data_IF_021890756047
#
_entry.id   IF_021890756047
#
_cell.length_a   1.000
_cell.length_b   1.000
_cell.length_c   1.000
_cell.angle_alpha   90.00
_cell.angle_beta   90.00
_cell.angle_gamma   90.00
#
_symmetry.space_group_name_H-M   'P 1'
#
loop_
_entity.id
_entity.type
_entity.pdbx_description
1 polymer ?
#
# COMPACT_ATOMS: atom_id res chain seq x y z
N UNK A 1 27.85 10.74 21.60
CA UNK A 1 27.55 11.55 20.61
C UNK A 1 26.31 11.03 19.79
N UNK A 2 25.50 12.11 19.70
CA UNK A 2 23.95 11.92 18.78
C UNK A 2 24.07 11.64 17.26
N UNK A 3 23.05 11.07 16.40
CA UNK A 3 22.50 10.70 15.18
C UNK A 3 21.60 11.31 15.08
N UNK A 4 21.18 12.06 13.98
CA UNK A 4 19.58 12.57 13.51
C UNK A 4 19.98 12.30 11.72
N UNK A 5 18.66 11.81 11.32
CA UNK A 5 18.64 10.80 9.89
C UNK A 5 17.30 11.74 9.72
N UNK A 6 17.08 12.02 8.36
CA UNK A 6 16.44 12.67 7.26
C UNK A 6 15.54 11.27 6.66
N UNK A 7 14.14 11.58 5.76
CA UNK A 7 13.57 10.96 4.91
C UNK A 7 13.26 11.43 3.68
N UNK A 8 13.60 11.28 2.58
CA UNK A 8 13.50 12.78 1.73
C UNK A 8 12.15 11.75 1.10
N UNK A 9 10.86 11.87 1.42
CA UNK A 9 9.68 10.91 1.36
C UNK A 9 9.38 11.38 -0.14
N UNK A 10 9.45 13.03 -0.43
CA UNK A 10 9.28 13.48 -1.66
C UNK A 10 10.39 14.10 -2.76
N UNK A 11 10.96 14.63 -2.28
CA UNK A 11 12.59 15.04 -3.41
C UNK A 11 13.34 13.68 -3.62
N UNK A 12 13.22 12.75 -2.80
CA UNK A 12 14.12 11.60 -3.34
C UNK A 12 13.44 10.40 -2.96
N UNK A 13 12.40 10.19 -3.69
CA UNK A 13 11.43 9.17 -3.40
C UNK A 13 11.84 7.54 -3.30
N UNK A 14 11.47 6.92 -2.81
CA UNK A 14 12.17 5.05 -2.47
C UNK A 14 11.37 4.04 -2.49
N UNK A 15 10.33 4.51 -3.71
CA UNK A 15 8.97 3.57 -4.24
C UNK A 15 9.95 2.77 -4.79
N UNK A 16 11.12 2.86 -5.77
CA UNK A 16 11.47 1.57 -6.63
C UNK A 16 11.74 0.26 -5.44
N UNK A 17 12.40 0.20 -4.42
CA UNK A 17 12.48 -0.37 -3.59
C UNK A 17 11.89 -0.50 -2.59
N UNK A 18 10.47 -0.16 -2.63
CA UNK A 18 9.23 -0.99 -1.54
C UNK A 18 8.52 -1.65 -1.77
N UNK A 19 8.89 -2.76 -0.70
CA UNK A 19 8.13 -4.28 -1.06
C UNK A 19 7.12 -4.21 0.17
N UNK A 20 6.18 -2.86 0.89
CA UNK A 20 5.44 -3.26 1.51
C UNK A 20 3.88 -3.00 1.20
N UNK A 21 2.76 -3.99 1.59
CA UNK A 21 2.00 -3.37 1.57
C UNK A 21 1.04 -3.30 2.62
N UNK A 22 0.01 -3.31 3.03
CA UNK A 22 -1.10 -3.38 4.39
C UNK A 22 -2.27 -3.35 4.13
N UNK A 23 -2.47 -4.42 5.30
CA UNK A 23 -3.82 -4.57 5.67
C UNK A 23 -4.39 -3.53 6.93
N UNK A 24 -6.04 -3.00 6.13
CA UNK A 24 -6.54 -2.22 6.70
C UNK A 24 -6.93 -2.96 8.23
N UNK A 25 -7.46 -2.55 9.08
CA UNK A 25 -8.70 -2.64 10.15
C UNK A 25 -9.68 -3.23 10.03
N UNK A 26 -10.39 -2.92 8.69
CA UNK A 26 -11.27 -2.95 8.39
C UNK A 26 -11.19 -4.63 7.68
N UNK A 27 -10.32 -5.14 7.06
CA UNK A 27 -9.48 -6.60 6.69
C UNK A 27 -9.69 -5.77 4.86
N UNK A 28 -9.49 -5.06 4.37
CA UNK A 28 -9.09 -5.04 3.36
C UNK A 28 -7.27 -4.91 3.22
N UNK A 29 -6.91 -4.94 1.99
CA UNK A 29 -5.54 -4.82 1.45
C UNK A 29 -4.88 -3.62 0.98
N UNK A 30 -4.13 -3.01 0.65
CA UNK A 30 -3.76 -2.00 -0.36
C UNK A 30 -2.47 -1.73 0.04
N UNK A 31 -2.06 -2.04 -1.35
CA UNK A 31 -0.69 -1.88 -1.88
C UNK A 31 0.29 -0.60 -2.04
N UNK A 32 -0.27 0.07 -1.49
CA UNK A 32 0.68 1.32 -1.54
C UNK A 32 -0.21 2.71 -0.57
N UNK A 33 0.32 3.44 0.25
CA UNK A 33 -0.41 4.68 1.28
C UNK A 33 -0.97 5.51 0.35
N UNK A 34 -0.71 5.71 -0.96
CA UNK A 34 -1.03 6.88 -1.38
C UNK A 34 -1.66 6.53 -3.15
N UNK A 35 -2.71 4.54 -2.73
CA UNK A 35 -3.15 4.31 -4.11
C UNK A 35 -4.61 4.35 -3.54
N UNK A 36 -5.72 4.26 -4.38
CA UNK A 36 -7.19 4.07 -3.61
C UNK A 36 -7.83 2.83 -4.12
N UNK A 37 -6.49 2.09 -4.53
CA UNK A 37 -7.15 0.47 -4.49
C UNK A 37 -6.83 -0.17 -3.34
N UNK A 38 -8.05 -0.64 -2.75
CA UNK A 38 -8.02 -1.74 -1.99
C UNK A 38 -8.86 -2.83 -2.16
N UNK A 39 -8.75 -4.29 -1.44
CA UNK A 39 -9.54 -5.31 -2.03
C UNK A 39 -9.95 -6.03 -0.74
N UNK A 40 -10.71 -6.68 -0.30
CA UNK A 40 -11.36 -7.17 0.77
C UNK A 40 -10.52 -8.39 1.17
N UNK A 41 -9.21 -8.94 2.02
CA UNK A 41 -9.15 -9.85 1.71
C UNK A 41 -9.92 -11.32 2.92
N UNK A 42 -10.19 -9.79 4.21
CA UNK A 42 -11.87 -10.49 5.60
C UNK A 42 -12.44 -11.81 4.69
N UNK A 43 -13.09 -11.62 3.59
CA UNK A 43 -14.58 -11.93 2.81
C UNK A 43 -13.01 -13.46 2.43
N UNK A 44 -13.03 -13.28 1.87
CA UNK A 44 -11.93 -14.43 0.96
C UNK A 44 -11.19 -15.18 2.21
N UNK A 45 -10.75 -14.93 3.68
CA UNK A 45 -10.16 -15.80 4.99
C UNK A 45 -11.77 -16.34 5.08
N UNK A 46 -12.81 -15.01 5.67
CA UNK A 46 -13.97 -16.14 6.17
C UNK A 46 -14.77 -16.73 5.39
N UNK A 47 -14.61 -17.27 3.85
CA UNK A 47 -15.09 -18.55 2.75
C UNK A 47 -14.43 -19.31 3.23
N UNK A 48 -13.17 -19.33 4.02
CA UNK A 48 -12.30 -20.71 3.86
C UNK A 48 -11.02 -20.82 2.42
N UNK A 49 -11.47 -19.75 2.04
CA UNK A 49 -10.26 -20.10 1.00
C UNK A 49 -9.00 -20.76 0.97
N UNK A 50 -8.54 -21.57 0.22
CA UNK A 50 -7.49 -22.25 0.03
C UNK A 50 -6.29 -21.23 0.27
N UNK A 51 -5.04 -21.67 0.22
CA UNK A 51 -3.44 -20.80 0.48
C UNK A 51 -3.20 -20.34 -1.02
N UNK A 52 -3.67 -21.33 -1.84
CA UNK A 52 -3.13 -20.87 -3.43
C UNK A 52 -4.19 -19.70 -3.68
N UNK A 53 -5.28 -19.63 -3.30
CA UNK A 53 -6.41 -18.31 -3.77
C UNK A 53 -5.84 -17.67 -2.92
N UNK A 54 -5.57 -17.42 -1.75
CA UNK A 54 -5.08 -15.82 -1.06
C UNK A 54 -3.21 -16.09 -1.50
N UNK A 55 -2.49 -16.93 -2.10
CA UNK A 55 -1.27 -16.52 -3.27
C UNK A 55 -1.52 -15.54 -3.81
N UNK A 56 -2.67 -16.15 -4.87
CA UNK A 56 -3.04 -15.00 -6.47
C UNK A 56 -3.68 -14.01 -5.82
N UNK A 57 -4.28 -14.02 -4.35
CA UNK A 57 -4.78 -12.65 -4.34
C UNK A 57 -3.86 -11.76 -3.58
N UNK A 58 -2.59 -12.02 -2.89
CA UNK A 58 -1.68 -11.12 -2.86
C UNK A 58 -0.87 -11.09 -4.30
N UNK A 59 -0.41 -11.91 -4.67
CA UNK A 59 0.27 -11.06 -6.08
C UNK A 59 -0.43 -10.39 -7.08
N UNK A 60 -2.15 -10.64 -6.96
CA UNK A 60 -2.76 -9.40 -7.95
C UNK A 60 -2.65 -8.26 -6.92
N UNK A 61 -2.56 -8.05 -6.00
CA UNK A 61 -2.03 -7.09 -5.24
C UNK A 61 -1.16 -6.27 -5.24
N UNK A 62 -0.17 -7.03 -5.27
CA UNK A 62 1.31 -6.67 -5.61
C UNK A 62 1.63 -6.10 -6.92
N UNK A 63 0.85 -6.83 -8.09
CA UNK A 63 0.97 -6.23 -9.10
C UNK A 63 0.28 -5.24 -9.44
N UNK A 64 -1.12 -4.96 -8.82
CA UNK A 64 -1.80 -3.96 -9.02
C UNK A 64 -1.04 -2.29 -8.76
N UNK A 65 0.00 -2.93 -7.82
CA UNK A 65 1.18 -1.54 -7.05
C UNK A 65 1.44 -0.26 -8.22
N UNK A 66 1.64 0.42 -8.48
CA UNK A 66 1.92 1.28 -8.97
C UNK A 66 3.77 1.56 -8.75
N UNK A 67 4.50 1.63 -9.79
CA UNK A 67 5.80 1.81 -9.60
C UNK A 67 6.37 2.95 -9.12
N UNK A 68 5.77 4.11 -8.53
CA UNK A 68 5.46 5.35 -7.02
C UNK A 68 3.83 5.73 -7.46
N UNK A 69 4.26 6.59 -5.50
CA UNK A 69 3.53 7.60 -5.76
C UNK A 69 2.43 8.82 -5.99
N UNK A 70 3.99 8.59 -6.98
CA UNK A 70 3.48 10.28 -8.30
C UNK A 70 3.60 11.54 -7.57
N UNK A 71 3.73 11.73 -6.18
CA UNK A 71 3.56 13.31 -5.61
C UNK A 71 4.04 14.13 -6.60
N UNK A 72 4.83 13.73 -7.05
CA UNK A 72 5.84 14.92 -7.99
C UNK A 72 5.35 14.95 -9.16
N UNK A 73 4.40 14.53 -10.07
CA UNK A 73 3.61 14.41 -11.00
C UNK A 73 2.51 15.59 -10.98
N UNK A 74 2.33 16.18 -12.07
CA UNK A 74 1.44 17.12 -12.40
C UNK A 74 -0.33 16.53 -11.77
N UNK A 75 0.18 15.57 -12.18
CA UNK A 75 -1.12 14.46 -12.41
C UNK A 75 -1.69 13.77 -10.93
N UNK A 76 -0.79 14.11 -9.89
CA UNK A 76 -0.78 13.44 -8.73
C UNK A 76 -2.39 13.49 -7.77
N UNK A 77 -3.00 12.82 -8.11
CA UNK A 77 -4.71 12.71 -7.41
C UNK A 77 -3.71 12.13 -5.74
N UNK A 78 -4.59 13.14 -5.08
CA UNK A 78 -4.53 12.47 -3.28
C UNK A 78 -5.23 11.84 -2.86
N UNK A 79 -5.05 10.48 -2.30
CA UNK A 79 -6.03 9.66 -2.06
C UNK A 79 -7.58 9.64 -1.25
N UNK A 80 -8.62 9.17 -1.04
CA UNK A 80 -9.46 9.53 -0.29
C UNK A 80 -8.90 9.57 0.92
N UNK A 81 -8.71 7.99 1.55
CA UNK A 81 -8.28 8.11 2.92
C UNK A 81 -7.02 8.55 2.87
N UNK A 82 -7.03 9.24 3.94
CA UNK A 82 -5.22 9.67 4.24
C UNK A 82 -4.48 8.93 4.93
N UNK A 83 -3.10 8.70 5.55
CA UNK A 83 -2.19 8.05 6.04
C UNK A 83 -2.79 8.04 7.28
N UNK A 84 -3.17 8.92 8.30
CA UNK A 84 -3.87 9.21 9.62
C UNK A 84 -5.06 8.54 10.02
N UNK A 85 -5.75 8.44 8.38
CA UNK A 85 -7.30 7.63 8.61
C UNK A 85 -6.46 6.14 8.44
N UNK A 86 -5.76 5.73 7.95
CA UNK A 86 -5.33 4.11 8.04
C UNK A 86 -4.39 3.62 8.59
N UNK A 87 -4.07 4.35 9.33
CA UNK A 87 -3.30 4.20 10.37
C UNK A 87 -2.08 4.44 11.10
N UNK A 88 -1.56 5.43 10.33
CA UNK A 88 -0.32 6.15 10.04
C UNK A 88 0.63 5.50 9.21
#
# INVERSE_FOLDING_TARGET
>A
GGRIGFIASVSESFCHGCDRMRIMADGTVRPCLFSDDEWCIRSLLRSGASDDKLRTFFQDAVWAKSAGHGMNRDDFKRPLKTMSTIGG
#
